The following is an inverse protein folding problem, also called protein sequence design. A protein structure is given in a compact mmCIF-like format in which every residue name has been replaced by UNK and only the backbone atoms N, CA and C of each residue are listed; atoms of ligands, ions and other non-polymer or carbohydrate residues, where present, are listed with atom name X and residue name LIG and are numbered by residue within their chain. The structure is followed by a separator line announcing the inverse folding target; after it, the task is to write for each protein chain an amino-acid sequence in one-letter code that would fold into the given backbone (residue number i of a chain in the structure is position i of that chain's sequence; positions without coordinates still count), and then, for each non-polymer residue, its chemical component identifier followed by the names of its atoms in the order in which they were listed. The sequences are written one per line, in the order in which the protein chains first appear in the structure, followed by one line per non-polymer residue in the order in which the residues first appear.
data_IF_927662148814
#
_entry.id   IF_927662148814
#
_cell.length_a   1.000
_cell.length_b   1.000
_cell.length_c   1.000
_cell.angle_alpha   90.00
_cell.angle_beta   90.00
_cell.angle_gamma   90.00
#
_symmetry.space_group_name_H-M   'P 1'
#
loop_
_entity.id
_entity.type
_entity.pdbx_description
1 polymer ?
#
# COMPACT_ATOMS: atom_id res chain seq x y z
N UNK A 1 -22.13 -0.60 9.51
CA UNK A 1 -21.26 -0.58 8.11
C UNK A 1 -22.41 -1.02 7.32
N UNK A 2 -22.48 -0.53 6.37
CA UNK A 2 -23.68 -1.12 5.29
C UNK A 2 -23.23 -2.47 4.38
N UNK A 3 -24.08 -2.95 3.67
CA UNK A 3 -23.41 -4.22 3.08
C UNK A 3 -22.34 -3.57 1.72
N UNK A 4 -22.89 -2.72 1.31
CA UNK A 4 -21.99 -2.25 -0.09
C UNK A 4 -19.98 -2.23 0.55
N UNK A 5 -20.01 -1.50 1.67
CA UNK A 5 -18.53 -1.09 2.18
C UNK A 5 -17.96 -2.87 2.15
N UNK A 6 -18.51 -3.78 2.79
CA UNK A 6 -18.23 -5.46 2.81
C UNK A 6 -17.67 -5.57 1.38
N UNK A 7 -18.73 -5.67 0.04
CA UNK A 7 -18.41 -5.82 -1.19
C UNK A 7 -17.61 -5.20 -2.14
N UNK A 8 -17.10 -3.70 -1.27
CA UNK A 8 -15.80 -2.87 -1.99
C UNK A 8 -14.52 -3.49 -1.72
N UNK A 9 -14.74 -3.71 -0.53
CA UNK A 9 -13.13 -4.57 0.15
C UNK A 9 -12.85 -5.97 -0.12
N UNK A 10 -13.99 -6.60 -0.57
CA UNK A 10 -13.82 -7.99 -1.08
C UNK A 10 -13.59 -8.07 -2.66
N UNK A 11 -13.67 -7.20 -3.47
CA UNK A 11 -13.64 -6.58 -4.74
C UNK A 11 -12.04 -6.52 -4.84
N UNK A 12 -11.64 -5.26 -3.93
CA UNK A 12 -10.44 -4.67 -4.04
C UNK A 12 -9.46 -6.00 -3.08
N UNK A 13 -9.42 -6.78 -2.44
CA UNK A 13 -8.84 -7.86 -2.07
C UNK A 13 -8.45 -8.73 -3.51
N UNK A 14 -9.60 -9.55 -4.10
CA UNK A 14 -9.73 -9.83 -5.02
C UNK A 14 -9.23 -9.52 -6.41
N UNK A 15 -8.76 -8.11 -6.67
CA UNK A 15 -7.94 -8.06 -7.83
C UNK A 15 -6.54 -7.64 -7.41
N UNK A 16 -6.54 -7.09 -5.69
CA UNK A 16 -4.62 -7.23 -5.18
C UNK A 16 -4.65 -8.32 -5.15
N UNK A 17 -5.22 -9.52 -4.92
CA UNK A 17 -4.30 -10.99 -5.09
C UNK A 17 -4.16 -11.77 -6.55
N UNK A 18 -4.60 -10.96 -7.70
CA UNK A 18 -4.62 -11.36 -8.92
C UNK A 18 -3.16 -10.72 -9.69
N UNK A 19 -2.60 -9.68 -9.10
CA UNK A 19 -1.81 -8.77 -9.40
C UNK A 19 -0.72 -9.68 -9.93
N UNK A 20 -0.26 -10.80 -9.21
CA UNK A 20 0.62 -11.73 -9.38
C UNK A 20 0.36 -12.65 -10.63
N UNK A 21 -0.97 -12.97 -11.32
CA UNK A 21 -1.37 -13.07 -12.54
C UNK A 21 -1.36 -12.36 -13.36
N UNK A 22 -1.17 -11.36 -13.15
CA UNK A 22 -1.50 -10.23 -14.05
C UNK A 22 -2.99 -9.93 -14.03
N UNK A 23 -3.49 -8.37 -14.23
CA UNK A 23 -4.58 -8.06 -14.69
C UNK A 23 -4.84 -7.66 -15.63
N UNK A 24 -6.33 -7.92 -16.52
CA UNK A 24 -6.87 -7.67 -17.57
C UNK A 24 -6.59 -5.52 -17.51
N UNK A 25 -6.47 -5.10 -18.70
CA UNK A 25 -7.21 -3.12 -18.46
C UNK A 25 -8.35 -2.86 -17.91
N UNK A 26 -9.63 -3.76 -18.30
CA UNK A 26 -10.38 -3.77 -17.39
C UNK A 26 -10.05 -3.74 -15.91
N UNK A 27 -9.87 -4.87 -15.12
CA UNK A 27 -9.33 -4.96 -14.22
C UNK A 27 -8.45 -4.29 -13.66
N UNK A 28 -7.13 -3.60 -14.14
CA UNK A 28 -7.05 -2.46 -13.34
C UNK A 28 -7.62 -1.07 -13.71
N UNK A 29 -8.10 -0.81 -14.47
CA UNK A 29 -9.22 0.01 -14.46
C UNK A 29 -10.11 -0.34 -13.40
N UNK A 30 -10.91 -1.20 -12.73
CA UNK A 30 -11.83 -1.02 -11.76
C UNK A 30 -10.91 -1.40 -10.30
N UNK A 31 -9.81 -1.45 -10.31
CA UNK A 31 -8.89 -1.78 -9.22
C UNK A 31 -7.99 -0.06 -8.88
N UNK A 32 -7.69 0.33 -9.83
CA UNK A 32 -8.15 2.12 -10.15
C UNK A 32 -9.49 2.65 -9.00
N UNK A 33 -10.56 2.70 -9.54
CA UNK A 33 -11.74 2.75 -9.46
C UNK A 33 -11.98 2.73 -8.05
N UNK A 34 -11.87 1.64 -7.47
CA UNK A 34 -12.10 0.78 -6.53
C UNK A 34 -11.15 1.51 -5.50
N UNK A 35 -9.75 1.93 -6.08
CA UNK A 35 -8.78 3.17 -4.58
C UNK A 35 -9.38 4.59 -4.91
N UNK A 36 -9.56 4.95 -5.94
CA UNK A 36 -10.19 6.13 -5.97
C UNK A 36 -11.50 6.59 -5.65
N UNK A 37 -12.36 5.75 -5.70
CA UNK A 37 -13.88 5.85 -5.02
C UNK A 37 -13.91 5.84 -3.60
N UNK A 38 -13.03 4.93 -2.92
CA UNK A 38 -12.55 5.06 -1.50
C UNK A 38 -12.21 5.81 -1.28
N UNK A 39 -12.80 6.51 -0.35
CA UNK A 39 -12.37 7.36 0.59
C UNK A 39 -11.11 6.64 1.36
N UNK A 40 -9.75 7.02 0.76
CA UNK A 40 -8.99 5.41 1.35
C UNK A 40 -8.70 5.99 2.36
N UNK A 41 -8.79 4.73 3.46
CA UNK A 41 -9.18 5.36 4.59
C UNK A 41 -7.56 5.10 5.55
N UNK A 42 -7.18 4.98 6.21
CA UNK A 42 -5.62 4.78 7.18
C UNK A 42 -5.69 3.34 6.61
N UNK A 43 -6.48 2.71 7.46
CA UNK A 43 -6.47 1.35 7.51
C UNK A 43 -7.15 0.53 6.08
N UNK A 44 -7.10 1.15 5.22
CA UNK A 44 -7.38 1.13 3.70
C UNK A 44 -5.94 0.85 2.85
N UNK A 45 -5.11 1.91 3.27
CA UNK A 45 -3.90 2.49 2.99
C UNK A 45 -3.12 0.95 3.52
N UNK A 46 -3.66 0.95 4.76
CA UNK A 46 -2.51 -0.35 5.36
C UNK A 46 -2.28 -1.74 4.78
N UNK A 47 -3.60 -2.02 4.85
CA UNK A 47 -4.17 -3.41 4.62
C UNK A 47 -3.36 -3.52 2.89
N UNK A 48 -3.16 -2.52 1.38
CA UNK A 48 -2.94 -2.52 0.81
C UNK A 48 -1.16 -2.68 0.93
N UNK A 49 -0.81 -2.31 1.53
CA UNK A 49 0.56 -2.26 1.77
C UNK A 49 1.19 -3.69 2.63
N UNK A 50 -0.07 -4.15 3.83
CA UNK A 50 0.36 -5.60 4.12
C UNK A 50 0.43 -6.42 3.00
N UNK A 51 -0.63 -6.38 1.94
CA UNK A 51 -0.88 -7.20 0.71
C UNK A 51 0.70 -7.39 0.01
N UNK A 52 0.55 -5.72 -0.44
CA UNK A 52 1.96 -6.08 -0.81
C UNK A 52 3.19 -6.47 -0.24
N UNK A 53 3.45 -6.59 0.80
CA UNK A 53 4.69 -7.23 1.27
C UNK A 53 4.65 -8.43 1.56
N UNK A 54 3.55 -9.04 1.97
CA UNK A 54 2.98 -10.73 2.24
C UNK A 54 2.31 -11.04 1.04
N UNK A 55 2.54 -11.46 -0.15
CA UNK A 55 1.24 -12.15 -0.73
C UNK A 55 0.36 -13.51 -0.63
N UNK A 56 0.70 -13.82 0.64
CA UNK A 56 0.09 -15.18 1.02
C UNK A 56 -1.60 -14.33 1.94
N UNK A 57 -0.89 -12.97 2.24
CA UNK A 57 -2.33 -12.56 3.54
C UNK A 57 -3.67 -12.62 2.69
N UNK A 58 -4.45 -13.23 3.61
CA UNK A 58 -5.44 -14.41 3.21
C UNK A 58 -6.77 -13.16 3.32
N UNK A 59 -7.56 -13.25 2.71
CA UNK A 59 -8.68 -11.93 2.64
C UNK A 59 -9.47 -11.91 4.10
N UNK A 60 -9.41 -12.93 5.12
CA UNK A 60 -10.27 -12.95 6.22
C UNK A 60 -9.15 -11.59 7.01
N UNK A 61 -7.55 -11.77 6.73
CA UNK A 61 -6.92 -10.94 7.36
C UNK A 61 -6.44 -9.55 6.91
N UNK A 62 -6.60 -9.38 5.53
CA UNK A 62 -7.25 -8.40 4.44
C UNK A 62 -8.63 -7.81 5.16
N UNK A 63 -9.21 -8.59 5.49
CA UNK A 63 -10.57 -7.29 5.96
C UNK A 63 -10.44 -7.16 7.64
N UNK A 64 -9.69 -7.78 8.08
CA UNK A 64 -9.86 -7.66 9.51
C UNK A 64 -8.90 -6.51 9.73
N UNK A 65 -8.05 -5.90 9.00
CA UNK A 65 -6.95 -5.12 8.73
C UNK A 65 -8.19 -3.90 8.75
N UNK A 66 -8.61 -3.61 7.67
CA UNK A 66 -9.79 -2.40 7.47
C UNK A 66 -10.88 -2.23 8.10
N UNK A 67 -11.64 -4.00 9.10
CA UNK A 67 -12.87 -3.53 9.66
C UNK A 67 -12.56 -3.68 11.20
N UNK A 68 -11.56 -3.62 11.71
CA UNK A 68 -11.17 -4.21 12.92
C UNK A 68 -9.80 -4.09 13.04
N UNK A 69 -9.34 -2.58 12.85
CA UNK A 69 -7.76 -2.17 12.82
C UNK A 69 -7.63 -2.38 14.47
N UNK A 70 -8.25 -1.54 15.55
CA UNK A 70 -7.47 -1.46 16.56
C UNK A 70 -7.83 -2.88 17.46
N UNK A 71 -8.26 -4.04 16.80
CA UNK A 71 -7.90 -5.50 17.33
C UNK A 71 -6.11 -5.82 17.86
N UNK A 72 -6.17 -5.97 18.80
CA UNK A 72 -5.05 -6.75 19.34
C UNK A 72 -4.53 -7.82 18.30
N UNK A 73 -5.07 -8.31 17.90
CA UNK A 73 -5.00 -9.86 16.54
C UNK A 73 -4.37 -9.13 15.68
N UNK A 74 -5.48 -7.75 14.77
CA UNK A 74 -5.42 -7.17 13.83
C UNK A 74 -3.38 -6.37 13.76
N UNK A 75 -3.84 -6.21 15.04
CA UNK A 75 -2.19 -5.31 14.75
C UNK A 75 -1.08 -6.30 14.93
N UNK A 76 -1.32 -7.24 15.57
CA UNK A 76 0.20 -8.34 15.57
C UNK A 76 -0.51 -8.61 13.92
N UNK A 77 -1.06 -8.95 13.01
CA UNK A 77 -1.40 -9.52 12.24
C UNK A 77 -0.09 -8.42 11.11
N UNK A 78 -0.60 -6.82 11.28
CA UNK A 78 0.35 -6.21 10.54
C UNK A 78 1.59 -5.94 11.02
N UNK A 79 1.87 -6.00 12.42
CA UNK A 79 3.59 -6.22 13.42
C UNK A 79 4.06 -7.39 12.46
N UNK A 80 3.65 -8.16 12.30
CA UNK A 80 4.39 -9.17 12.19
C UNK A 80 4.51 -9.25 10.25
N UNK A 81 3.68 -9.23 9.37
CA UNK A 81 4.04 -8.67 8.34
C UNK A 81 5.36 -7.68 8.02
N UNK A 82 5.20 -6.43 8.41
CA UNK A 82 5.97 -5.38 8.43
C UNK A 82 7.01 -5.90 9.13
N UNK A 83 7.27 -6.86 10.55
CA UNK A 83 8.81 -6.98 10.94
C UNK A 83 9.05 -8.28 10.09
N UNK A 84 8.39 -9.25 9.18
CA UNK A 84 8.83 -10.21 7.91
C UNK A 84 9.22 -9.52 7.09
N UNK A 85 8.83 -8.05 6.73
CA UNK A 85 8.91 -7.29 5.29
C UNK A 85 10.75 -7.12 5.47
N UNK A 86 10.53 -6.15 6.51
CA UNK A 86 11.73 -5.93 7.03
C UNK A 86 13.30 -6.58 7.14
N UNK A 87 13.10 -7.77 7.93
CA UNK A 87 14.12 -8.83 8.50
C UNK A 87 14.12 -10.17 6.53
N UNK A 88 13.31 -9.83 5.89
CA UNK A 88 13.92 -10.59 4.61
C UNK A 88 14.72 -10.52 4.10
N UNK A 89 16.03 -11.38 4.69
CA UNK A 89 17.06 -11.66 4.48
C UNK A 89 17.88 -11.76 3.20
N UNK A 90 16.76 -13.31 2.51
CA UNK A 90 17.06 -13.68 1.27
C UNK A 90 16.61 -12.20 0.19
N UNK A 91 17.96 -12.68 -0.92
CA UNK A 91 17.29 -12.22 -2.38
C UNK A 91 16.37 -12.31 -3.36
N UNK A 92 15.76 -13.56 -2.79
CA UNK A 92 14.61 -13.92 -3.37
C UNK A 92 13.36 -13.31 -2.78
N UNK A 93 13.23 -13.18 -2.02
CA UNK A 93 12.11 -12.52 -0.87
C UNK A 93 11.88 -10.89 -1.13
N UNK A 94 13.16 -10.84 -1.43
CA UNK A 94 13.08 -9.17 -1.79
C UNK A 94 12.92 -9.09 -3.14
N UNK A 95 13.40 -9.69 -4.09
CA UNK A 95 12.73 -10.03 -5.52
C UNK A 95 11.39 -10.20 -5.80
N UNK A 96 10.83 -10.86 -5.09
CA UNK A 96 9.27 -11.08 -5.16
C UNK A 96 8.65 -9.40 -4.84
N UNK A 97 8.62 -9.00 -3.29
CA UNK A 97 8.62 -7.92 -3.01
C UNK A 97 8.61 -6.69 -3.53
N UNK A 98 9.66 -6.77 -4.28
CA UNK A 98 10.04 -5.55 -5.55
C UNK A 98 9.40 -5.37 -6.52
N UNK A 99 9.00 -6.71 -7.16
CA UNK A 99 7.86 -6.75 -8.77
C UNK A 99 6.83 -6.39 -8.18
N UNK A 100 6.16 -6.95 -7.00
CA UNK A 100 4.59 -6.80 -7.17
C UNK A 100 4.75 -5.46 -6.34
N UNK A 101 5.35 -4.57 -5.69
CA UNK A 101 5.28 -3.09 -5.02
C UNK A 101 5.74 -1.79 -6.64
N UNK A 102 6.46 -2.79 -7.26
CA UNK A 102 6.72 -1.94 -9.25
C UNK A 102 5.00 -2.12 -9.58
N UNK A 103 4.11 -3.54 -9.72
CA UNK A 103 2.63 -3.67 -9.92
C UNK A 103 1.89 -2.91 -9.39
N UNK A 104 2.16 -2.69 -7.77
CA UNK A 104 0.84 -1.84 -7.29
C UNK A 104 1.00 -0.56 -7.38
N UNK A 105 2.71 0.06 -7.74
CA UNK A 105 2.80 1.21 -7.77
C UNK A 105 2.35 2.17 -9.44
N UNK A 106 2.20 1.12 -9.97
CA UNK A 106 1.94 1.62 -11.26
C UNK A 106 0.20 1.71 -11.60
N UNK A 107 -0.26 0.91 -10.42
CA UNK A 107 -2.13 0.64 -10.42
C UNK A 107 -2.53 1.85 -9.79
N UNK A 108 -1.91 2.31 -8.50
CA UNK A 108 -1.90 3.22 -7.79
C UNK A 108 -1.82 4.87 -8.19
N UNK A 109 -0.14 4.67 -8.96
CA UNK A 109 -0.04 6.26 -9.78
C UNK A 109 -1.46 6.89 -10.98
N UNK A 110 -1.46 5.07 -11.62
CA UNK A 110 -2.95 5.79 -12.51
C UNK A 110 -4.57 6.48 -11.86
N UNK A 111 -4.42 5.79 -10.29
CA UNK A 111 -5.53 5.63 -9.32
C UNK A 111 -5.30 7.17 -8.81
N UNK A 112 -3.98 7.61 -8.32
CA UNK A 112 -3.56 8.85 -8.29
C UNK A 112 -4.05 10.12 -8.88
N UNK A 113 -3.82 9.71 -10.42
CA UNK A 113 -4.20 10.86 -11.29
C UNK A 113 -5.70 11.70 -11.44
N UNK A 114 -6.67 9.64 -11.24
CA UNK A 114 -7.95 10.21 -11.49
C UNK A 114 -8.87 10.26 -10.40
N UNK A 115 -8.54 10.19 -8.89
CA UNK A 115 -8.91 9.93 -7.88
C UNK A 115 -8.84 11.39 -6.76
N UNK A 116 -9.42 12.40 -7.14
CA UNK A 116 -9.09 13.79 -6.31
C UNK A 116 -9.33 13.60 -4.56
N UNK A 117 -10.05 12.91 -4.09
CA UNK A 117 -10.22 12.89 -2.64
C UNK A 117 -9.07 11.65 -2.10
N UNK A 118 -8.96 10.88 -2.94
CA UNK A 118 -7.51 9.69 -2.56
C UNK A 118 -6.33 10.01 -3.14
N UNK A 119 -6.25 11.04 -4.17
CA UNK A 119 -4.62 10.80 -4.49
C UNK A 119 -3.76 11.53 -3.42
N UNK A 120 -3.82 12.29 -2.10
CA UNK A 120 -2.94 12.62 -1.34
C UNK A 120 -2.62 10.89 -0.51
N UNK A 121 -3.52 10.14 -0.01
CA UNK A 121 -2.93 9.14 0.38
C UNK A 121 -2.35 8.00 -0.61
N UNK A 122 -2.69 8.13 -2.31
CA UNK A 122 -2.43 7.66 -2.96
C UNK A 122 -0.81 7.64 -2.94
N UNK A 123 -0.26 8.87 -3.23
CA UNK A 123 0.98 9.33 -3.43
C UNK A 123 1.72 8.96 -1.90
N UNK A 124 1.10 8.64 -0.79
CA UNK A 124 1.82 8.09 0.41
C UNK A 124 1.61 6.86 0.15
N UNK A 125 1.18 6.12 -0.08
CA UNK A 125 1.48 4.24 -0.68
C UNK A 125 2.48 4.29 -1.16
N UNK A 126 2.47 5.35 -2.95
CA UNK A 126 3.54 4.97 -3.48
C UNK A 126 5.00 5.17 -3.36
N UNK A 127 5.23 6.53 -2.35
CA UNK A 127 6.35 7.11 -1.36
C UNK A 127 6.81 5.48 -0.58
N UNK A 128 5.66 4.78 0.16
CA UNK A 128 6.24 4.24 0.46
C UNK A 128 6.93 2.72 0.20
N UNK A 129 6.37 2.35 -0.86
CA UNK A 129 6.49 0.97 -2.07
C UNK A 129 8.33 1.79 -2.74
N UNK A 130 7.99 3.07 -2.75
CA UNK A 130 9.27 3.33 -3.48
C UNK A 130 10.49 3.63 -2.32
N UNK A 131 10.20 3.74 -1.57
CA UNK A 131 10.70 3.83 -0.09
C UNK A 131 12.04 2.47 0.46
N UNK A 132 10.13 1.21 0.31
CA UNK A 132 11.48 0.00 0.45
C UNK A 132 11.65 -0.38 -0.64
N UNK A 133 11.70 -0.06 -1.69
CA UNK A 133 12.63 -0.34 -3.13
C UNK A 133 13.74 0.17 -3.06
N UNK A 134 13.82 0.85 -1.99
CA UNK A 134 15.79 2.12 -2.15
C UNK A 134 15.79 3.32 -3.11
N UNK A 135 14.05 2.87 -4.02
CA UNK A 135 14.77 4.62 -4.42
C UNK A 135 13.78 5.89 -4.24
N UNK A 136 15.12 6.07 -3.33
CA UNK A 136 15.00 7.37 -2.03
C UNK A 136 14.33 8.82 -3.03
N UNK A 137 14.84 8.90 -3.80
CA UNK A 137 14.09 10.63 -4.76
C UNK A 137 13.22 10.42 -5.38
N UNK A 138 12.83 9.44 -6.15
CA UNK A 138 11.33 8.91 -5.79
C UNK A 138 10.33 9.01 -5.01
N UNK A 139 10.85 8.79 -3.93
CA UNK A 139 10.07 8.14 -2.72
C UNK A 139 9.65 9.58 -2.13
N UNK A 140 11.19 10.75 -2.04
CA UNK A 140 10.71 11.54 -1.02
C UNK A 140 9.75 12.60 -2.30
N UNK A 141 10.29 12.69 -3.84
CA UNK A 141 9.25 13.65 -4.48
C UNK A 141 7.63 12.70 -3.84
N UNK A 142 7.52 11.72 -3.95
CA UNK A 142 6.00 11.35 -3.91
C UNK A 142 5.38 11.79 -2.69
N UNK A 143 6.13 11.57 -1.65
CA UNK A 143 6.09 11.79 -0.08
C UNK A 143 5.31 13.77 -0.51
N UNK A 144 6.39 14.37 -0.58
CA UNK A 144 6.39 15.88 -0.84
C UNK A 144 4.97 16.06 -1.43
N UNK A 145 4.36 15.58 -2.50
CA UNK A 145 3.30 15.58 -3.43
C UNK A 145 2.55 15.18 -2.49
N UNK A 146 2.11 14.27 -2.17
CA UNK A 146 1.15 14.21 -1.04
C UNK A 146 0.88 14.94 0.25
N UNK A 147 2.22 15.21 0.72
CA UNK A 147 1.98 16.84 1.70
C UNK A 147 1.46 17.71 1.53
N UNK A 148 1.82 18.28 -0.03
CA UNK A 148 1.55 19.32 -0.69
C UNK A 148 -0.39 18.90 -0.79
N UNK A 149 -0.67 18.15 -0.65
CA UNK A 149 -2.34 17.91 -1.42
C UNK A 149 -3.32 17.91 0.11
N UNK A 150 -2.57 17.44 1.32
CA UNK A 150 -3.15 17.43 2.58
C UNK A 150 -1.42 16.88 3.47
N UNK A 151 -1.49 17.54 4.50
CA UNK A 151 -0.33 18.11 5.65
C UNK A 151 -0.35 17.26 6.37
N UNK A 152 -1.58 16.65 6.41
CA UNK A 152 -1.79 15.13 7.68
C UNK A 152 -1.61 14.14 7.26
N UNK A 153 -0.83 13.90 6.06
CA UNK A 153 -0.80 12.02 5.95
C UNK A 153 0.89 11.56 6.83
N UNK A 154 0.58 11.42 7.72
CA UNK A 154 1.54 10.65 8.67
C UNK A 154 2.09 9.56 7.79
N UNK A 155 2.10 8.90 7.13
CA UNK A 155 2.59 8.25 6.31
C UNK A 155 3.47 8.46 5.57
N UNK A 156 3.64 9.93 4.45
CA UNK A 156 4.33 10.57 3.90
C UNK A 156 5.45 11.45 4.76
N UNK A 157 4.69 12.13 6.05
CA UNK A 157 6.00 12.26 6.86
C UNK A 157 6.62 11.40 7.72
N UNK A 158 6.39 9.87 7.53
CA UNK A 158 7.25 9.45 8.34
C UNK A 158 8.04 8.65 7.52
N UNK A 159 8.12 8.36 5.95
CA UNK A 159 8.83 8.33 4.39
C UNK A 159 9.68 9.87 4.99
N UNK A 160 9.56 11.27 4.58
CA UNK A 160 10.43 11.79 4.63
C UNK A 160 11.28 11.95 6.19
N UNK A 161 10.63 11.96 7.02
CA UNK A 161 11.41 11.65 8.04
C UNK A 161 12.55 10.61 8.63
N UNK A 162 11.98 9.25 7.67
CA UNK A 162 13.14 7.77 7.51
C UNK A 162 14.67 8.43 6.71
N UNK A 163 13.75 9.24 5.23
CA UNK A 163 14.64 9.51 4.02
C UNK A 163 15.85 10.43 5.08
N UNK A 164 15.33 11.65 5.32
CA UNK A 164 16.10 12.33 6.01
C UNK A 164 17.06 12.06 7.20
N UNK A 165 16.93 11.22 8.14
CA UNK A 165 17.55 10.28 9.08
C UNK A 165 18.58 9.36 8.11
N UNK A 166 18.66 9.07 7.01
CA UNK A 166 19.54 8.21 6.35
C UNK A 166 18.90 6.65 6.58
N UNK A 167 17.63 6.47 6.99
CA UNK A 167 17.17 4.99 7.16
C UNK A 167 16.84 4.96 5.88
N UNK A 168 17.15 3.50 5.20
CA UNK A 168 17.28 3.02 4.05
C UNK A 168 16.41 1.25 4.38
N UNK A 169 15.09 1.69 3.83
CA UNK A 169 14.80 0.48 3.83
C UNK A 169 15.92 -1.24 3.45
N UNK A 170 16.57 -1.16 2.73
CA UNK A 170 17.75 -2.23 2.68
C UNK A 170 18.96 -1.78 3.18
N UNK A 171 19.34 -2.09 4.22
CA UNK A 171 20.58 -1.76 4.67
C UNK A 171 21.52 -2.72 3.34
N UNK A 172 22.33 -1.70 2.55
CA UNK A 172 23.49 -1.91 1.90
C UNK A 172 24.80 -3.04 2.54
#
# INVERSE_FOLDING_TARGET
MTQHNMQHDRELWELLDRTETGLTPQQCLRLTTLIGESIMSVCHRDAILCKAMDPTLSQRQFMAIIQAPADAKTARIVTDIVTTAYNATTRQIRAIMHGRADDMTAIIMDAAQQALPARAQCLAVIAYLQWMQGLTDEAETAAIMALNIDADITLATTILTAIHHGLHSTRS
#
